data_IF_103937817026
#
_entry.id   IF_103937817026
#
_cell.length_a   1.000
_cell.length_b   1.000
_cell.length_c   1.000
_cell.angle_alpha   90.00
_cell.angle_beta   90.00
_cell.angle_gamma   90.00
#
_symmetry.space_group_name_H-M   'P 1'
#
loop_
_entity.id
_entity.type
_entity.pdbx_description
1 polymer ?
#
# COMPACT_ATOMS: atom_id res chain seq x y z
N UNK A 1 -36.06 15.26 31.67
CA UNK A 1 -35.97 13.51 30.54
C UNK A 1 -34.49 13.40 32.03
N UNK A 2 -34.23 12.39 31.57
CA UNK A 2 -33.26 11.60 32.55
C UNK A 2 -32.26 11.07 31.16
N UNK A 3 -31.09 11.02 31.24
CA UNK A 3 -30.22 10.97 30.54
C UNK A 3 -29.61 9.40 30.59
N UNK A 4 -29.97 8.56 29.53
CA UNK A 4 -29.48 7.02 29.40
C UNK A 4 -27.79 6.28 29.61
N UNK A 5 -27.48 7.54 29.92
CA UNK A 5 -25.79 6.98 30.30
C UNK A 5 -25.46 7.64 31.10
N UNK A 6 -25.55 9.23 31.91
CA UNK A 6 -25.49 9.24 33.19
C UNK A 6 -26.46 9.86 33.82
N UNK A 7 -27.20 9.69 34.27
CA UNK A 7 -28.83 9.45 34.88
C UNK A 7 -29.59 11.19 34.53
N UNK A 8 -28.43 11.97 34.81
CA UNK A 8 -28.88 13.38 34.82
C UNK A 8 -30.07 13.93 34.55
N UNK A 9 -30.94 14.65 35.06
CA UNK A 9 -31.85 15.08 34.44
C UNK A 9 -31.18 16.15 33.87
N UNK A 10 -32.08 16.46 32.60
CA UNK A 10 -31.78 17.67 31.52
C UNK A 10 -33.45 17.87 30.85
N UNK A 11 -33.51 19.20 30.57
CA UNK A 11 -34.49 19.69 29.78
C UNK A 11 -34.36 19.60 28.31
N UNK A 12 -35.35 18.54 27.47
CA UNK A 12 -35.14 18.17 26.34
C UNK A 12 -35.35 19.59 25.39
N UNK A 13 -34.25 20.21 24.21
CA UNK A 13 -34.45 20.76 23.13
C UNK A 13 -35.44 20.53 22.21
N UNK A 14 -36.54 21.33 22.53
CA UNK A 14 -38.02 21.39 22.00
C UNK A 14 -38.17 21.16 20.63
N UNK A 15 -37.03 21.09 19.83
CA UNK A 15 -37.33 20.98 18.02
C UNK A 15 -36.75 19.40 17.77
N UNK A 16 -37.82 18.96 16.86
CA UNK A 16 -37.29 17.89 16.55
C UNK A 16 -37.65 16.49 17.17
N UNK A 17 -37.23 15.66 16.91
CA UNK A 17 -36.85 13.87 17.39
C UNK A 17 -36.63 13.86 19.45
N UNK A 18 -37.42 13.63 20.18
CA UNK A 18 -37.22 13.76 21.41
C UNK A 18 -35.69 12.70 21.81
N UNK A 19 -35.35 14.09 22.61
CA UNK A 19 -33.50 13.91 22.88
C UNK A 19 -33.28 13.03 24.07
N UNK A 20 -32.71 12.06 23.69
CA UNK A 20 -32.27 10.55 25.05
C UNK A 20 -31.05 11.23 25.90
N UNK A 21 -30.13 11.75 25.36
CA UNK A 21 -28.72 12.23 25.84
C UNK A 21 -28.84 13.88 26.59
N UNK A 22 -28.18 13.91 28.02
CA UNK A 22 -28.27 15.42 28.07
C UNK A 22 -27.07 16.27 27.27
N UNK A 23 -26.18 15.74 26.57
CA UNK A 23 -25.08 16.33 25.92
C UNK A 23 -24.72 15.31 24.73
N UNK A 24 -24.13 16.08 23.87
CA UNK A 24 -23.29 15.39 22.33
C UNK A 24 -21.99 14.62 22.99
N UNK A 25 -21.45 14.70 23.78
CA UNK A 25 -20.46 13.88 25.05
C UNK A 25 -21.28 12.74 25.03
N UNK A 26 -22.34 12.56 25.89
CA UNK A 26 -23.24 11.50 26.47
C UNK A 26 -23.42 10.59 25.22
N UNK A 27 -24.26 11.15 24.18
CA UNK A 27 -24.10 10.94 22.76
C UNK A 27 -23.32 9.91 22.14
N UNK A 28 -22.18 10.92 21.87
CA UNK A 28 -20.81 9.94 21.35
C UNK A 28 -20.21 8.35 22.54
N UNK A 29 -20.42 8.66 23.83
CA UNK A 29 -20.32 7.91 24.64
C UNK A 29 -20.78 5.97 24.07
N UNK A 30 -22.41 7.15 24.33
CA UNK A 30 -22.78 5.40 23.66
C UNK A 30 -23.05 4.75 22.69
N UNK A 31 -22.96 5.96 21.52
CA UNK A 31 -22.16 5.27 20.39
C UNK A 31 -20.82 4.39 20.18
N UNK A 32 -19.57 5.10 20.95
CA UNK A 32 -18.54 4.28 21.36
C UNK A 32 -18.89 3.42 21.91
N UNK A 33 -19.80 2.47 23.40
CA UNK A 33 -19.92 1.85 23.99
C UNK A 33 -20.55 0.67 22.97
N UNK A 34 -21.58 1.16 22.12
CA UNK A 34 -22.50 0.04 21.46
C UNK A 34 -21.68 -0.25 19.94
N UNK A 35 -20.44 0.44 19.47
CA UNK A 35 -19.50 -0.49 18.41
C UNK A 35 -18.76 -0.95 19.34
N UNK A 36 -17.91 -1.00 20.03
CA UNK A 36 -16.73 -1.61 21.35
C UNK A 36 -17.66 -3.22 21.48
N UNK A 37 -19.05 -2.70 22.01
CA UNK A 37 -19.54 -3.79 22.72
C UNK A 37 -20.82 -4.85 21.14
N UNK A 38 -20.57 -4.52 19.73
CA UNK A 38 -21.02 -5.03 18.89
C UNK A 38 -20.25 -6.20 18.77
N UNK A 39 -20.64 -7.50 18.56
CA UNK A 39 -20.14 -8.92 18.36
C UNK A 39 -19.83 -8.99 16.67
N UNK A 40 -18.66 -9.70 15.86
CA UNK A 40 -18.12 -9.77 15.06
C UNK A 40 -19.17 -10.22 14.15
N UNK A 41 -20.59 -10.15 13.78
CA UNK A 41 -21.18 -10.41 13.06
C UNK A 41 -22.28 -9.77 12.00
N UNK A 42 -22.11 -10.67 11.13
CA UNK A 42 -23.43 -9.53 9.66
C UNK A 42 -22.82 -8.43 9.55
N UNK A 43 -21.83 -7.92 8.88
CA UNK A 43 -21.61 -6.81 7.67
C UNK A 43 -22.39 -7.18 6.89
N UNK A 44 -24.12 -7.02 6.98
CA UNK A 44 -24.93 -6.72 5.91
C UNK A 44 -24.87 -5.27 5.32
N UNK A 45 -24.66 -4.82 4.40
CA UNK A 45 -24.42 -4.27 3.07
C UNK A 45 -25.44 -3.23 3.37
N UNK A 46 -24.41 -2.06 3.47
CA UNK A 46 -25.09 -0.19 3.52
C UNK A 46 -23.97 0.58 2.67
N UNK A 47 -24.21 0.98 1.50
CA UNK A 47 -23.73 1.88 0.71
C UNK A 47 -22.83 3.19 0.88
N UNK A 48 -22.25 3.31 0.30
CA UNK A 48 -21.75 4.71 0.12
C UNK A 48 -20.78 5.83 1.33
N UNK A 49 -19.59 6.37 0.85
CA UNK A 49 -19.33 7.14 1.26
C UNK A 49 -18.16 7.66 2.02
N UNK A 50 -17.58 7.02 2.81
CA UNK A 50 -16.15 8.02 2.83
C UNK A 50 -14.91 7.75 2.91
N UNK A 51 -14.18 8.28 2.17
CA UNK A 51 -12.81 7.77 2.13
C UNK A 51 -11.98 7.35 3.30
N UNK A 52 -12.12 6.06 3.68
CA UNK A 52 -11.13 5.16 4.85
C UNK A 52 -9.93 4.83 4.28
N UNK A 53 -8.93 5.75 4.19
CA UNK A 53 -7.52 5.16 4.06
C UNK A 53 -7.82 3.70 4.79
N UNK A 54 -7.48 2.76 3.92
CA UNK A 54 -7.39 1.08 4.73
C UNK A 54 -6.32 1.17 5.39
N UNK A 55 -5.74 1.00 6.51
CA UNK A 55 -4.10 0.08 6.98
C UNK A 55 -4.06 -0.41 5.46
N UNK A 56 -2.88 -0.36 4.81
CA UNK A 56 -2.23 -1.10 3.85
C UNK A 56 -2.64 -2.52 3.77
N UNK A 57 -3.07 -3.07 3.44
CA UNK A 57 -3.03 -4.61 3.13
C UNK A 57 -2.00 -4.96 2.78
N UNK A 58 -0.97 -5.33 3.46
CA UNK A 58 -0.17 -6.14 3.10
C UNK A 58 -0.05 -6.76 2.11
N UNK A 59 0.40 -6.34 0.73
CA UNK A 59 0.85 -6.23 -0.51
C UNK A 59 0.72 -8.01 -0.22
N UNK A 60 -0.36 -8.59 -1.60
CA UNK A 60 -0.32 -9.96 -1.59
C UNK A 60 1.07 -9.63 -2.27
N UNK A 61 1.66 -11.13 -2.47
CA UNK A 61 2.86 -11.61 -2.71
C UNK A 61 2.76 -11.13 -4.22
N UNK A 62 1.98 -12.01 -5.37
CA UNK A 62 1.01 -11.51 -6.40
C UNK A 62 1.17 -9.79 -7.01
N UNK A 63 0.62 -9.19 -5.99
CA UNK A 63 0.93 -7.77 -5.89
C UNK A 63 2.11 -7.23 -5.90
N UNK A 64 3.35 -8.09 -4.86
CA UNK A 64 4.32 -7.23 -4.72
C UNK A 64 5.10 -7.73 -5.99
N UNK A 65 4.76 -8.44 -6.49
CA UNK A 65 5.82 -9.03 -7.52
C UNK A 65 5.19 -8.55 -8.71
N UNK A 66 4.41 -8.08 -8.86
CA UNK A 66 3.95 -7.03 -10.14
C UNK A 66 4.48 -5.56 -9.90
N UNK A 67 4.76 -5.23 -8.82
CA UNK A 67 5.19 -4.23 -8.52
C UNK A 67 7.08 -4.20 -8.46
N UNK A 68 7.42 -5.07 -7.81
CA UNK A 68 8.59 -5.42 -8.96
C UNK A 68 8.63 -6.20 -10.44
N UNK A 69 9.57 -5.17 -11.17
CA UNK A 69 9.83 -5.17 -12.42
C UNK A 69 9.74 -6.52 -13.41
N UNK A 70 9.74 -7.66 -12.62
CA UNK A 70 10.20 -9.42 -12.87
C UNK A 70 9.12 -9.82 -14.01
N UNK A 71 8.63 -9.40 -14.04
CA UNK A 71 7.62 -9.99 -15.47
C UNK A 71 8.30 -8.68 -16.68
N UNK A 72 9.35 -7.74 -16.67
CA UNK A 72 9.13 -6.89 -17.76
C UNK A 72 10.79 -7.19 -18.06
N UNK A 73 11.27 -7.42 -17.60
CA UNK A 73 12.81 -7.78 -17.06
C UNK A 73 12.50 -9.35 -18.06
N UNK A 74 12.17 -10.01 -17.20
CA UNK A 74 12.20 -11.89 -17.84
C UNK A 74 11.75 -12.04 -19.23
N UNK A 75 10.84 -10.95 -19.45
CA UNK A 75 10.53 -10.49 -21.08
C UNK A 75 11.60 -10.15 -22.33
N UNK A 76 12.20 -9.35 -21.49
CA UNK A 76 13.38 -8.44 -22.03
C UNK A 76 15.20 -9.53 -22.17
N UNK A 77 14.79 -10.49 -20.98
CA UNK A 77 15.94 -11.48 -20.70
C UNK A 77 15.63 -12.87 -21.65
N UNK A 78 14.52 -12.74 -22.08
CA UNK A 78 14.01 -13.71 -23.07
C UNK A 78 13.98 -13.65 -24.56
N UNK A 79 13.66 -12.49 -24.63
CA UNK A 79 14.02 -11.44 -26.19
C UNK A 79 15.68 -11.54 -26.16
N UNK A 80 16.68 -11.17 -25.52
CA UNK A 80 17.67 -11.03 -25.71
C UNK A 80 18.77 -11.98 -26.13
N UNK A 81 17.82 -13.23 -25.36
CA UNK A 81 18.27 -14.72 -25.68
C UNK A 81 18.06 -15.19 -26.87
N UNK A 82 16.63 -15.17 -27.26
CA UNK A 82 16.33 -15.47 -28.67
C UNK A 82 17.03 -14.68 -29.62
N UNK A 83 17.36 -13.13 -29.91
CA UNK A 83 18.08 -12.51 -30.96
C UNK A 83 19.71 -12.70 -30.60
N UNK A 84 19.97 -13.29 -29.47
CA UNK A 84 22.04 -13.50 -29.29
C UNK A 84 21.99 -15.11 -30.46
N UNK A 85 20.53 -15.99 -30.12
CA UNK A 85 20.53 -17.12 -30.82
C UNK A 85 20.60 -17.11 -32.64
N UNK A 86 19.59 -16.69 -32.83
CA UNK A 86 19.20 -15.72 -34.08
C UNK A 86 21.17 -15.08 -34.87
N UNK A 87 21.68 -14.42 -34.03
CA UNK A 87 22.72 -13.86 -34.52
C UNK A 87 23.91 -15.03 -34.57
N UNK A 88 24.16 -15.84 -33.83
CA UNK A 88 24.88 -17.06 -33.86
C UNK A 88 24.62 -18.69 -34.72
N UNK A 89 23.30 -18.76 -35.35
CA UNK A 89 22.94 -19.45 -35.88
C UNK A 89 23.43 -18.66 -37.70
N UNK A 90 24.16 -19.76 -38.15
CA UNK A 90 24.64 -19.87 -39.47
C UNK A 90 23.39 -19.64 -40.69
N UNK A 91 22.31 -19.94 -40.23
CA UNK A 91 20.87 -20.38 -41.10
C UNK A 91 21.06 -18.98 -41.18
N UNK A 92 20.77 -17.58 -40.75
CA UNK A 92 20.70 -16.54 -40.29
C UNK A 92 21.08 -15.48 -41.52
N UNK A 93 20.51 -14.86 -42.73
CA UNK A 93 20.29 -14.45 -43.35
C UNK A 93 20.92 -12.59 -43.12
N UNK A 94 22.37 -12.52 -43.86
CA UNK A 94 23.22 -11.74 -43.66
C UNK A 94 22.88 -10.17 -43.80
N UNK A 95 21.85 -9.99 -44.42
CA UNK A 95 20.84 -9.01 -44.31
C UNK A 95 20.26 -8.10 -43.35
N UNK A 96 19.64 -9.32 -42.33
CA UNK A 96 19.15 -9.38 -41.15
C UNK A 96 20.02 -8.82 -39.88
N UNK A 97 22.01 -9.48 -40.32
CA UNK A 97 22.44 -9.83 -39.34
C UNK A 97 22.52 -7.34 -38.32
N UNK A 98 22.38 -6.75 -39.41
CA UNK A 98 22.51 -5.20 -38.71
C UNK A 98 21.29 -4.93 -37.49
N UNK A 99 20.44 -5.59 -38.34
CA UNK A 99 18.89 -5.30 -37.56
C UNK A 99 19.01 -5.72 -36.35
N UNK A 100 19.54 -7.19 -36.21
CA UNK A 100 19.22 -7.71 -35.28
C UNK A 100 20.46 -7.50 -33.93
N UNK A 101 21.44 -7.28 -34.36
CA UNK A 101 22.95 -6.13 -33.84
C UNK A 101 22.17 -4.70 -33.35
N UNK A 102 21.52 -4.27 -33.87
CA UNK A 102 20.75 -2.36 -33.35
C UNK A 102 20.16 -2.43 -32.22
N UNK A 103 19.12 -3.57 -32.76
CA UNK A 103 17.96 -4.22 -31.50
C UNK A 103 18.45 -4.65 -30.46
N UNK A 104 19.45 -5.73 -30.71
CA UNK A 104 20.63 -5.98 -29.28
C UNK A 104 20.92 -4.77 -28.20
N UNK A 105 21.31 -4.14 -28.80
CA UNK A 105 22.13 -2.38 -28.37
C UNK A 105 20.98 -1.65 -27.52
N UNK A 106 19.82 -1.92 -28.14
CA UNK A 106 18.96 -0.94 -27.47
C UNK A 106 17.98 -1.89 -26.55
N UNK A 107 18.04 -2.83 -26.17
CA UNK A 107 17.67 -3.53 -25.59
C UNK A 107 18.59 -3.96 -24.28
N UNK A 108 20.23 -3.88 -24.82
CA UNK A 108 21.40 -3.80 -23.38
C UNK A 108 21.05 -2.54 -22.33
N UNK A 109 21.02 -1.10 -23.49
CA UNK A 109 20.88 -0.36 -22.79
C UNK A 109 19.68 0.30 -22.00
N UNK A 110 18.33 -0.52 -22.64
CA UNK A 110 17.33 -0.15 -21.45
C UNK A 110 17.13 -1.29 -20.48
N UNK A 111 17.70 -2.78 -20.91
CA UNK A 111 18.66 -3.46 -18.96
C UNK A 111 19.30 -2.46 -18.17
N UNK A 112 20.52 -1.65 -18.72
CA UNK A 112 20.98 -0.86 -18.44
C UNK A 112 20.07 0.09 -17.20
N UNK A 113 19.16 0.40 -18.05
CA UNK A 113 18.94 2.28 -17.29
C UNK A 113 17.35 1.35 -16.06
N UNK A 114 17.15 0.39 -16.25
CA UNK A 114 16.33 -0.04 -15.48
C UNK A 114 17.56 -0.96 -14.31
N UNK A 115 18.11 -1.30 -14.21
CA UNK A 115 19.66 -1.81 -12.91
C UNK A 115 19.49 -0.61 -12.37
N UNK A 116 19.59 0.91 -12.97
CA UNK A 116 20.46 2.30 -12.20
C UNK A 116 19.04 2.38 -11.91
N UNK A 117 17.87 2.72 -12.26
CA UNK A 117 16.69 2.76 -11.73
C UNK A 117 16.21 1.94 -9.96
N UNK A 118 16.60 0.56 -10.17
CA UNK A 118 16.72 -0.20 -8.67
C UNK A 118 17.58 0.23 -8.00
N UNK A 119 19.05 0.95 -8.02
CA UNK A 119 19.61 1.19 -7.26
C UNK A 119 19.84 3.11 -6.22
N UNK A 120 18.33 3.19 -6.43
CA UNK A 120 17.84 4.62 -5.91
C UNK A 120 17.81 4.74 -4.61
N UNK A 121 17.97 2.88 -3.64
CA UNK A 121 18.11 3.28 -2.62
C UNK A 121 19.48 2.67 -1.60
N UNK A 122 20.41 2.68 -2.71
CA UNK A 122 21.69 1.98 -1.85
C UNK A 122 22.54 3.37 -1.42
N UNK A 123 21.93 4.72 -1.48
CA UNK A 123 22.80 5.79 -1.29
C UNK A 123 22.25 6.56 0.06
N UNK A 124 21.80 5.76 0.70
CA UNK A 124 21.17 6.67 2.34
C UNK A 124 21.08 5.82 3.07
N UNK A 125 21.76 4.68 3.31
CA UNK A 125 21.71 3.65 4.81
C UNK A 125 23.31 3.88 5.07
N UNK A 126 23.71 5.34 5.71
CA UNK A 126 25.04 5.66 6.65
C UNK A 126 24.22 6.73 7.78
N UNK A 127 23.83 5.70 8.98
CA UNK A 127 23.99 6.09 10.14
C UNK A 127 22.20 6.43 10.91
N UNK A 128 21.84 5.92 11.15
CA UNK A 128 20.80 6.05 12.41
C UNK A 128 21.29 4.68 12.96
N UNK A 129 22.62 5.37 13.85
CA UNK A 129 22.95 5.19 15.29
C UNK A 129 21.36 5.63 16.32
N UNK A 130 20.91 4.14 16.68
CA UNK A 130 19.67 4.58 17.79
C UNK A 130 20.73 4.34 19.13
N UNK A 131 21.29 5.78 19.24
CA UNK A 131 21.88 5.41 20.90
C UNK A 131 20.44 4.95 21.85
N UNK A 132 20.98 3.93 22.52
CA UNK A 132 20.41 3.16 23.93
C UNK A 132 19.92 4.07 24.89
N UNK A 133 18.46 4.02 25.53
CA UNK A 133 18.05 4.39 26.30
C UNK A 133 18.96 3.59 27.44
N UNK A 134 19.94 4.35 28.14
CA UNK A 134 20.62 4.45 29.83
C UNK A 134 20.30 5.70 30.46
N UNK A 135 19.15 5.66 31.53
CA UNK A 135 19.83 6.20 32.92
C UNK A 135 18.38 6.83 33.79
N UNK A 136 17.62 5.95 33.89
CA UNK A 136 16.49 6.17 35.56
C UNK A 136 17.05 7.32 36.17
N UNK A 137 16.48 8.39 36.54
CA UNK A 137 17.01 9.73 37.57
C UNK A 137 15.91 9.89 38.06
N UNK A 138 15.15 9.14 38.80
CA UNK A 138 14.00 9.66 40.02
C UNK A 138 14.91 10.58 41.23
N UNK A 139 14.37 11.61 40.98
CA UNK A 139 14.15 12.01 42.86
C UNK A 139 13.82 13.36 42.98
#
# INVERSE_FOLDING_TARGET
MKCELCGKEFRPSGHGRPQRYCSKSCRQKADYRRKKNRPPQTAAKKTKTRTKQEPESDLDRRSFERMMDGSHEDTLREIVGRLREALHDPSTPANALPSISSKLAEFDERMRMAEESGSLFDANDDVTEVAEDVGASIV
#
